data_IF_903781665985
#
_entry.id   IF_903781665985
#
_cell.length_a   1.000
_cell.length_b   1.000
_cell.length_c   1.000
_cell.angle_alpha   90.00
_cell.angle_beta   90.00
_cell.angle_gamma   90.00
#
_symmetry.space_group_name_H-M   'P 1'
#
loop_
_entity.id
_entity.type
_entity.pdbx_description
1 polymer ?
#
# COMPACT_ATOMS: atom_id res chain seq x y z
N UNK A 1 -25.74 11.52 50.92
CA UNK A 1 -24.14 11.27 50.37
C UNK A 1 -24.25 10.14 49.49
N UNK A 2 -23.99 10.12 48.30
CA UNK A 2 -23.71 8.81 47.58
C UNK A 2 -23.43 9.24 45.74
N UNK A 3 -22.25 9.57 45.40
CA UNK A 3 -21.77 9.68 44.04
C UNK A 3 -21.93 8.49 43.57
N UNK A 4 -22.94 8.21 42.95
CA UNK A 4 -22.85 7.18 41.74
C UNK A 4 -21.72 7.92 40.49
N UNK A 5 -20.68 7.03 40.86
CA UNK A 5 -19.70 6.74 39.56
C UNK A 5 -20.04 6.25 38.64
N UNK A 6 -20.19 7.20 37.02
CA UNK A 6 -20.70 6.81 36.05
C UNK A 6 -18.99 5.96 35.59
N UNK A 7 -19.18 4.94 35.04
CA UNK A 7 -18.24 4.34 33.95
C UNK A 7 -18.29 4.67 33.24
N UNK A 8 -16.44 5.77 32.74
CA UNK A 8 -16.82 6.56 31.89
C UNK A 8 -16.28 5.49 30.63
N UNK A 9 -17.24 5.55 29.13
CA UNK A 9 -17.50 4.80 28.20
C UNK A 9 -15.94 5.18 27.82
N UNK A 10 -15.15 4.15 27.97
CA UNK A 10 -13.72 4.16 27.09
C UNK A 10 -14.13 3.92 25.26
N UNK A 11 -13.58 4.16 24.55
CA UNK A 11 -13.66 4.69 23.21
C UNK A 11 -13.78 2.69 22.57
N UNK A 12 -14.93 2.25 21.82
CA UNK A 12 -15.03 1.14 21.49
C UNK A 12 -13.87 0.92 20.51
N UNK A 13 -13.87 -0.96 20.92
CA UNK A 13 -12.75 -0.96 19.87
C UNK A 13 -12.56 -0.50 18.55
N UNK A 14 -13.71 -0.26 17.27
CA UNK A 14 -13.48 0.14 16.44
C UNK A 14 -13.10 1.27 16.16
N UNK A 15 -13.48 2.67 17.33
CA UNK A 15 -13.14 4.27 17.63
C UNK A 15 -12.02 3.84 17.41
N UNK A 16 -11.10 3.11 18.18
CA UNK A 16 -9.55 3.16 18.59
C UNK A 16 -9.01 2.74 17.69
N UNK A 17 -9.53 1.88 16.55
CA UNK A 17 -8.53 1.01 15.29
C UNK A 17 -8.49 2.42 14.40
N UNK A 18 -10.09 3.32 14.13
CA UNK A 18 -10.32 4.31 13.58
C UNK A 18 -9.02 5.50 13.74
N UNK A 19 -8.80 5.76 15.11
CA UNK A 19 -8.00 6.48 15.53
C UNK A 19 -6.79 6.48 15.16
N UNK A 20 -6.38 5.00 15.94
CA UNK A 20 -5.08 4.79 15.12
C UNK A 20 -4.37 4.56 13.53
N UNK A 21 -5.64 4.68 13.09
CA UNK A 21 -5.17 4.59 11.71
C UNK A 21 -5.52 5.68 11.18
N UNK A 22 -6.42 7.00 11.45
CA UNK A 22 -5.96 8.03 11.34
C UNK A 22 -4.45 8.76 11.16
N UNK A 23 -4.33 8.60 12.58
CA UNK A 23 -3.13 8.79 13.00
C UNK A 23 -2.01 8.29 11.95
N UNK A 24 -1.59 7.58 11.26
CA UNK A 24 -0.33 6.66 10.62
C UNK A 24 -0.99 7.17 9.24
N UNK A 25 -2.23 7.28 8.88
CA UNK A 25 -2.21 8.23 7.49
C UNK A 25 -1.76 9.81 7.64
N UNK A 26 -1.55 9.99 9.01
CA UNK A 26 -1.39 11.51 9.45
C UNK A 26 0.83 11.63 9.20
N UNK A 27 0.65 10.05 9.65
CA UNK A 27 2.28 9.85 10.43
C UNK A 27 2.97 9.93 8.57
N UNK A 28 2.17 8.99 7.81
CA UNK A 28 2.61 8.71 6.33
C UNK A 28 2.59 10.35 5.37
N UNK A 29 1.48 10.94 5.43
CA UNK A 29 1.84 12.67 5.06
C UNK A 29 3.13 13.81 5.80
N UNK A 30 3.52 13.72 6.77
CA UNK A 30 4.61 14.26 7.77
C UNK A 30 5.82 13.33 6.78
N UNK A 31 5.85 12.33 6.68
CA UNK A 31 6.92 11.65 6.60
C UNK A 31 7.65 12.09 5.14
N UNK A 32 6.30 11.81 4.12
CA UNK A 32 6.82 12.26 2.87
C UNK A 32 7.34 13.32 2.74
N UNK A 33 6.48 14.57 3.39
CA UNK A 33 6.92 16.05 3.42
C UNK A 33 8.28 16.33 3.60
N UNK A 34 8.70 15.44 5.42
CA UNK A 34 9.83 15.53 5.84
C UNK A 34 11.03 14.85 4.81
N UNK A 35 10.51 13.67 3.52
CA UNK A 35 11.72 12.96 2.42
C UNK A 35 11.71 14.08 1.62
N UNK A 36 10.76 14.86 1.07
CA UNK A 36 10.59 15.30 0.00
C UNK A 36 11.76 16.59 0.22
N UNK A 37 12.28 17.41 1.85
CA UNK A 37 12.44 18.72 2.17
C UNK A 37 14.05 17.76 1.94
N UNK A 38 14.20 16.52 2.65
CA UNK A 38 15.65 16.12 2.77
C UNK A 38 16.00 16.04 1.13
N UNK A 39 15.34 15.44 0.15
CA UNK A 39 15.73 15.48 -1.33
C UNK A 39 15.68 17.02 -1.74
N UNK A 40 15.23 17.98 -1.55
CA UNK A 40 15.31 19.21 -1.59
C UNK A 40 16.58 19.85 -1.10
N UNK A 41 17.20 19.23 -0.12
CA UNK A 41 18.01 19.85 0.75
C UNK A 41 19.54 18.89 -0.23
N UNK A 42 19.73 17.84 -0.93
CA UNK A 42 20.34 17.31 -1.55
C UNK A 42 20.43 17.89 -2.81
N UNK A 43 19.56 18.44 -3.57
CA UNK A 43 19.56 18.94 -4.79
C UNK A 43 20.14 20.34 -4.27
N UNK A 44 19.95 20.83 -3.23
CA UNK A 44 20.36 22.01 -3.48
C UNK A 44 21.88 22.30 -3.05
N UNK A 45 22.66 21.09 -2.70
CA UNK A 45 23.84 21.55 -2.58
C UNK A 45 24.57 21.80 -4.19
N UNK A 46 25.64 22.64 -3.73
CA UNK A 46 26.65 22.56 -5.38
C UNK A 46 27.02 21.06 -5.40
N UNK A 47 27.32 20.65 -6.56
CA UNK A 47 28.09 19.48 -6.38
C UNK A 47 29.48 19.83 -6.54
N UNK A 48 30.50 18.63 -6.53
CA UNK A 48 30.02 17.10 -6.24
C UNK A 48 29.41 16.57 -5.03
N UNK A 49 28.44 16.36 -4.75
CA UNK A 49 27.84 15.31 -3.61
C UNK A 49 28.51 14.23 -3.29
N UNK A 50 29.56 14.06 -2.44
CA UNK A 50 30.16 12.75 -2.16
C UNK A 50 28.69 11.71 -1.76
N UNK A 51 29.70 10.38 -2.51
CA UNK A 51 28.67 8.78 -2.60
C UNK A 51 28.58 8.55 -0.88
N UNK A 52 28.91 8.92 0.04
CA UNK A 52 29.00 8.38 1.30
C UNK A 52 27.95 9.04 1.73
N UNK A 53 28.15 10.33 2.10
CA UNK A 53 27.04 11.42 2.75
C UNK A 53 25.41 10.88 1.99
N UNK A 54 25.56 10.17 0.49
CA UNK A 54 24.23 10.34 0.44
C UNK A 54 23.38 8.86 0.34
N UNK A 55 24.74 7.97 0.75
CA UNK A 55 24.21 6.69 1.04
C UNK A 55 23.82 6.69 2.64
N UNK A 56 24.34 7.56 3.79
CA UNK A 56 24.01 7.25 4.80
C UNK A 56 22.68 8.15 4.78
N UNK A 57 22.41 8.98 4.26
CA UNK A 57 21.15 9.94 4.38
C UNK A 57 19.86 8.80 3.94
N UNK A 58 20.06 7.87 2.77
CA UNK A 58 19.34 7.09 2.12
C UNK A 58 19.04 6.06 3.44
N UNK A 59 20.31 5.54 3.87
CA UNK A 59 20.06 4.22 5.04
C UNK A 59 19.32 5.06 5.81
N UNK A 60 19.33 6.32 6.34
CA UNK A 60 19.18 6.82 7.10
C UNK A 60 17.06 6.68 7.37
N UNK A 61 16.83 7.31 6.00
CA UNK A 61 15.33 7.77 5.49
C UNK A 61 14.86 6.45 5.70
N UNK A 62 15.22 4.93 4.87
CA UNK A 62 14.98 3.65 4.58
C UNK A 62 14.67 3.07 6.55
N UNK A 63 15.98 3.17 7.29
CA UNK A 63 15.87 2.79 8.47
C UNK A 63 14.40 3.68 9.71
N UNK A 64 14.28 4.64 9.49
CA UNK A 64 13.32 6.01 9.89
C UNK A 64 11.94 5.72 9.76
N UNK A 65 11.80 4.93 8.36
CA UNK A 65 10.31 4.33 7.55
C UNK A 65 10.29 2.89 8.56
N UNK A 66 10.91 2.33 8.24
CA UNK A 66 10.93 0.94 9.04
C UNK A 66 10.38 1.11 10.86
N UNK A 67 11.76 1.79 11.03
CA UNK A 67 11.16 2.01 12.72
C UNK A 67 9.83 2.70 12.86
N UNK A 68 9.22 3.97 12.13
CA UNK A 68 8.43 4.50 12.41
C UNK A 68 7.61 3.94 12.49
N UNK A 69 7.16 2.87 11.35
CA UNK A 69 5.70 1.86 10.96
C UNK A 69 6.28 0.35 11.69
N UNK A 70 7.19 0.21 12.26
CA UNK A 70 6.98 -1.05 13.07
C UNK A 70 7.24 -2.21 12.08
N UNK A 71 7.75 -2.25 11.25
CA UNK A 71 8.28 -3.52 9.90
C UNK A 71 7.38 -3.07 9.04
N UNK A 72 6.24 -1.95 9.00
CA UNK A 72 5.11 -2.47 8.03
C UNK A 72 5.25 -1.95 6.63
N UNK A 73 5.62 -3.00 6.14
CA UNK A 73 5.56 -2.47 4.43
C UNK A 73 4.81 -1.98 3.54
N UNK A 74 3.87 -2.35 4.22
CA UNK A 74 2.35 -1.39 3.79
C UNK A 74 2.47 0.19 4.06
N UNK A 75 2.54 0.65 5.20
CA UNK A 75 2.57 2.13 5.39
C UNK A 75 4.17 2.56 5.13
N UNK A 76 5.11 1.44 4.76
CA UNK A 76 6.53 2.26 3.88
C UNK A 76 6.14 2.63 2.52
N UNK A 77 5.81 1.63 2.05
CA UNK A 77 5.25 2.09 0.39
C UNK A 77 4.04 3.06 0.32
N UNK A 78 3.04 2.91 1.23
CA UNK A 78 2.27 4.12 1.14
C UNK A 78 2.78 5.49 1.38
N UNK A 79 3.91 5.20 2.21
CA UNK A 79 4.85 6.93 2.30
C UNK A 79 5.65 7.27 0.74
N UNK A 80 5.71 5.94 0.15
CA UNK A 80 7.06 6.22 -0.96
C UNK A 80 5.70 6.82 -2.30
N UNK A 81 4.35 6.42 -2.19
CA UNK A 81 3.49 6.81 -3.08
C UNK A 81 2.85 8.49 -2.98
N UNK A 82 3.29 8.55 -1.82
CA UNK A 82 2.91 10.08 -1.27
C UNK A 82 3.88 11.10 -1.99
N UNK A 83 5.21 10.52 -2.07
CA UNK A 83 6.07 11.22 -2.80
C UNK A 83 5.85 11.83 -4.20
N UNK A 84 5.95 12.67 -4.34
CA UNK A 84 5.58 13.51 -6.07
C UNK A 84 7.37 13.26 -6.81
N UNK A 85 6.68 12.76 -7.78
CA UNK A 85 7.93 12.80 -8.35
C UNK A 85 8.62 14.12 -8.92
N UNK A 86 9.88 14.52 -8.98
CA UNK A 86 10.46 15.31 -9.36
C UNK A 86 12.11 14.98 -10.16
N UNK A 87 12.78 14.79 -11.31
CA UNK A 87 13.79 14.41 -11.16
C UNK A 87 15.26 14.98 -10.48
N UNK A 88 14.92 16.15 -9.91
CA UNK A 88 16.06 16.44 -9.24
C UNK A 88 16.28 16.09 -7.70
N UNK A 89 15.19 14.89 -6.97
CA UNK A 89 15.07 14.18 -6.42
C UNK A 89 15.67 13.04 -6.41
N UNK A 90 15.73 12.68 -8.05
CA UNK A 90 16.38 11.28 -8.06
C UNK A 90 17.64 11.01 -7.80
N UNK A 91 19.07 11.59 -7.12
CA UNK A 91 20.11 11.05 -6.31
C UNK A 91 19.60 10.48 -4.91
N UNK A 92 18.38 11.23 -4.63
CA UNK A 92 18.02 10.31 -2.66
C UNK A 92 16.86 9.48 -3.22
N UNK A 93 15.69 9.83 -3.63
CA UNK A 93 14.97 9.04 -4.59
C UNK A 93 15.28 7.65 -4.55
N UNK A 94 16.02 7.30 -5.83
CA UNK A 94 16.19 6.03 -6.54
C UNK A 94 16.31 5.11 -5.62
N UNK A 95 17.86 5.49 -4.11
CA UNK A 95 18.41 4.56 -3.72
C UNK A 95 17.23 4.13 -2.72
N UNK A 96 16.32 5.28 -2.04
CA UNK A 96 15.00 4.95 -1.55
C UNK A 96 14.73 3.87 -1.32
N UNK A 97 13.92 4.24 -2.91
CA UNK A 97 12.93 3.26 -3.74
C UNK A 97 13.63 1.89 -4.26
N UNK A 98 14.75 1.90 -4.10
CA UNK A 98 15.42 0.39 -4.48
C UNK A 98 15.40 -0.16 -3.71
N UNK A 99 16.22 0.18 -2.38
CA UNK A 99 16.44 -0.11 -0.85
C UNK A 99 14.76 -0.55 -0.40
N UNK A 100 13.70 0.10 -0.64
CA UNK A 100 12.74 -0.69 0.10
C UNK A 100 12.08 -1.23 -0.67
N UNK A 101 11.74 -1.30 -2.44
CA UNK A 101 11.18 -2.40 -2.65
C UNK A 101 11.92 -3.65 -3.37
N UNK A 102 13.17 -3.26 -2.83
CA UNK A 102 14.00 -4.95 -3.12
C UNK A 102 14.44 -5.48 -1.76
N UNK A 103 14.19 -4.46 -0.86
CA UNK A 103 14.28 -5.36 0.88
C UNK A 103 13.00 -5.99 0.81
N UNK A 104 11.57 -5.26 0.20
CA UNK A 104 10.39 -6.19 0.70
C UNK A 104 10.61 -7.54 0.41
N UNK A 105 11.29 -7.73 -0.90
CA UNK A 105 11.38 -9.24 -1.60
C UNK A 105 11.92 -10.11 -0.72
N UNK A 106 12.79 -9.37 0.30
CA UNK A 106 13.33 -10.65 1.62
C UNK A 106 12.27 -11.17 2.63
N UNK A 107 10.93 -11.07 2.05
CA UNK A 107 10.09 -11.97 2.35
C UNK A 107 9.68 -12.90 1.12
N UNK A 108 8.89 -14.26 1.81
CA UNK A 108 8.65 -14.64 0.88
C UNK A 108 7.51 -14.13 -0.65
N UNK A 109 8.17 -14.41 -1.26
CA UNK A 109 7.38 -13.44 -3.07
C UNK A 109 6.17 -14.07 -2.96
N UNK A 110 5.64 -15.22 -2.72
CA UNK A 110 4.42 -15.15 -2.51
C UNK A 110 3.27 -15.20 -1.66
N UNK A 111 4.09 -14.41 -0.44
CA UNK A 111 2.47 -13.62 0.06
C UNK A 111 2.43 -12.21 0.29
N UNK A 112 3.68 -11.65 -0.70
CA UNK A 112 3.79 -9.90 -0.63
C UNK A 112 2.49 -9.56 -1.39
N UNK A 113 2.34 -10.00 -2.45
CA UNK A 113 1.29 -9.66 -3.54
C UNK A 113 0.02 -10.42 -3.46
N UNK A 114 -0.35 -11.43 -2.84
CA UNK A 114 -1.84 -11.89 -3.12
C UNK A 114 -3.28 -11.29 -2.75
N UNK A 115 -2.82 -10.03 -2.46
CA UNK A 115 -4.16 -9.48 -2.14
C UNK A 115 -3.89 -8.47 -3.48
N UNK A 116 -5.24 -8.16 -4.08
CA UNK A 116 -5.45 -7.07 -5.56
C UNK A 116 -4.88 -5.46 -4.47
N UNK A 117 -5.33 -5.18 -3.32
CA UNK A 117 -4.57 -3.89 -2.66
C UNK A 117 -3.70 -4.18 -2.80
N UNK A 118 -2.57 -4.88 -2.18
CA UNK A 118 -1.03 -4.70 -2.25
C UNK A 118 -0.70 -4.63 -3.67
N UNK A 119 -0.78 -5.86 -4.54
CA UNK A 119 -0.48 -5.86 -5.86
C UNK A 119 -0.33 -4.52 -6.66
N UNK A 120 -1.94 -3.83 -6.41
CA UNK A 120 -1.60 -2.59 -6.98
C UNK A 120 -0.86 -1.66 -6.18
N UNK A 121 -0.54 -1.67 -4.71
CA UNK A 121 0.48 -0.72 -4.17
C UNK A 121 1.80 -0.56 -5.02
N UNK A 122 2.18 -1.84 -4.94
CA UNK A 122 3.44 -2.16 -5.44
C UNK A 122 3.70 -2.00 -6.90
N UNK A 123 2.55 -2.11 -7.67
CA UNK A 123 2.86 -2.02 -9.28
C UNK A 123 3.02 -0.49 -9.31
N UNK A 124 2.30 0.10 -8.84
CA UNK A 124 2.26 1.96 -8.69
C UNK A 124 3.73 1.90 -8.13
N UNK A 125 3.92 1.48 -6.59
CA UNK A 125 5.44 2.14 -6.25
C UNK A 125 6.70 1.98 -7.46
N UNK A 126 6.44 0.68 -8.17
CA UNK A 126 7.34 0.70 -8.96
C UNK A 126 7.19 1.36 -10.67
N UNK A 127 6.29 2.26 -10.76
CA UNK A 127 5.66 3.28 -11.60
C UNK A 127 6.49 4.57 -11.75
N UNK A 128 6.27 4.46 -9.79
CA UNK A 128 6.95 5.88 -9.26
C UNK A 128 8.00 5.66 -9.40
N UNK A 129 8.85 4.77 -9.17
CA UNK A 129 10.44 4.51 -9.39
C UNK A 129 10.63 4.54 -10.54
N UNK A 130 9.95 4.08 -11.40
CA UNK A 130 10.03 4.31 -13.12
C UNK A 130 10.44 6.02 -13.10
N UNK A 131 9.48 6.50 -12.98
CA UNK A 131 9.05 7.77 -13.56
C UNK A 131 10.31 8.63 -12.91
N UNK A 132 11.11 8.43 -11.82
CA UNK A 132 12.27 9.12 -11.67
C UNK A 132 13.06 9.34 -12.62
N UNK A 133 13.72 8.00 -13.46
CA UNK A 133 14.75 8.22 -14.29
C UNK A 133 14.31 8.30 -15.80
N UNK A 134 14.69 8.62 -16.56
CA UNK A 134 14.99 9.07 -18.06
C UNK A 134 16.09 7.92 -18.73
N UNK A 135 16.50 7.16 -18.27
CA UNK A 135 17.73 5.99 -19.07
C UNK A 135 17.00 4.82 -19.42
N UNK A 136 17.38 4.27 -20.27
CA UNK A 136 16.77 3.05 -20.65
C UNK A 136 17.33 1.76 -19.99
N UNK A 137 18.67 2.07 -19.53
CA UNK A 137 18.69 0.70 -18.76
C UNK A 137 18.32 0.86 -17.20
N UNK A 138 18.33 1.84 -16.68
CA UNK A 138 17.85 1.90 -15.54
C UNK A 138 15.95 1.38 -15.47
N UNK A 139 15.17 2.02 -16.30
CA UNK A 139 13.98 1.55 -16.59
C UNK A 139 13.66 0.00 -16.72
N UNK A 140 14.72 -0.69 -17.41
CA UNK A 140 14.46 -2.33 -17.36
C UNK A 140 15.20 -2.74 -16.53
N UNK A 141 15.98 -1.92 -15.40
CA UNK A 141 16.71 -2.75 -14.27
C UNK A 141 15.36 -3.13 -13.14
N UNK A 142 14.26 -1.37 -13.18
CA UNK A 142 13.66 -1.78 -12.22
C UNK A 142 12.39 -2.81 -12.49
N UNK A 143 12.41 -2.76 -13.57
CA UNK A 143 11.20 -3.97 -14.34
C UNK A 143 11.61 -5.13 -13.84
N UNK A 144 13.26 -5.71 -13.97
CA UNK A 144 13.06 -6.79 -13.95
C UNK A 144 12.41 -6.97 -12.65
N UNK A 145 13.22 -6.08 -11.34
CA UNK A 145 13.01 -6.44 -10.05
C UNK A 145 11.23 -6.48 -9.90
N UNK A 146 10.69 -5.86 -10.32
CA UNK A 146 9.16 -5.62 -10.27
C UNK A 146 8.68 -6.79 -10.72
N UNK A 147 9.18 -7.93 -11.75
CA UNK A 147 9.08 -8.96 -12.68
C UNK A 147 9.39 -10.17 -11.70
N UNK A 148 10.52 -9.75 -10.76
CA UNK A 148 10.81 -10.61 -9.82
C UNK A 148 9.86 -10.83 -8.36
N UNK A 149 9.69 -9.53 -7.87
CA UNK A 149 8.37 -9.52 -6.81
C UNK A 149 6.95 -9.52 -7.28
N UNK A 150 6.13 -9.13 -8.10
CA UNK A 150 5.11 -9.15 -8.56
C UNK A 150 4.56 -10.47 -9.30
N UNK A 151 3.65 -11.36 -9.28
CA UNK A 151 2.85 -12.18 -9.77
C UNK A 151 2.99 -11.36 -11.57
N UNK A 152 2.89 -12.56 -12.39
CA UNK A 152 2.80 -12.55 -13.51
C UNK A 152 1.30 -11.74 -14.21
N UNK A 153 0.09 -11.80 -13.18
CA UNK A 153 -0.83 -11.31 -13.61
C UNK A 153 -1.56 -10.96 -12.36
N UNK A 154 -2.78 -10.12 -12.42
CA UNK A 154 -3.04 -9.28 -11.06
C UNK A 154 -4.15 -10.44 -10.26
N UNK A 155 -3.96 -10.36 -9.19
CA UNK A 155 -4.85 -11.83 -8.60
C UNK A 155 -6.34 -11.71 -9.00
N UNK A 156 -6.72 -12.67 -8.36
CA UNK A 156 -8.14 -12.69 -8.15
C UNK A 156 -8.88 -12.16 -6.95
N UNK A 157 -10.23 -11.79 -7.86
CA UNK A 157 -10.85 -11.10 -6.79
C UNK A 157 -11.83 -11.76 -5.77
N UNK A 158 -11.65 -11.56 -4.35
CA UNK A 158 -12.09 -12.42 -3.33
C UNK A 158 -12.82 -12.04 -2.58
N UNK A 159 -12.96 -10.46 -2.94
CA UNK A 159 -13.98 -9.53 -1.66
C UNK A 159 -14.33 -8.13 -3.19
N UNK A 160 -15.38 -7.72 -2.59
CA UNK A 160 -15.92 -6.53 -2.86
C UNK A 160 -15.00 -5.82 -3.02
N UNK A 161 -14.70 -5.57 -1.86
CA UNK A 161 -13.71 -3.93 -1.36
C UNK A 161 -12.07 -4.15 -2.50
N UNK A 162 -12.29 -5.61 -3.23
CA UNK A 162 -11.08 -5.11 -3.95
C UNK A 162 -11.09 -4.62 -5.17
N UNK A 163 -12.80 -4.17 -5.42
CA UNK A 163 -12.99 -4.02 -6.67
C UNK A 163 -12.83 -2.56 -7.11
N UNK A 164 -12.83 -1.79 -6.28
CA UNK A 164 -11.87 -0.18 -6.49
C UNK A 164 -10.57 -0.52 -6.49
N UNK A 165 -9.89 -1.15 -6.30
CA UNK A 165 -8.26 -1.39 -6.58
C UNK A 165 -8.13 -1.84 -7.99
N UNK A 166 -8.78 -3.22 -8.22
CA UNK A 166 -8.90 -3.88 -9.57
C UNK A 166 -9.49 -2.47 -10.61
N UNK A 167 -9.83 -1.89 -10.41
CA UNK A 167 -10.50 -0.51 -11.63
C UNK A 167 -9.38 0.54 -11.69
N UNK A 168 -8.17 0.83 -11.00
CA UNK A 168 -7.18 1.51 -11.12
C UNK A 168 -6.41 0.77 -12.87
N UNK A 169 -6.51 -0.80 -12.64
CA UNK A 169 -5.79 -1.52 -13.42
C UNK A 169 -6.36 -0.95 -14.71
N UNK A 170 -5.15 -0.66 -15.95
CA UNK A 170 -6.29 -0.21 -17.31
C UNK A 170 -6.20 -1.92 -17.82
N UNK A 171 -7.26 -1.74 -18.76
CA UNK A 171 -7.68 -2.80 -19.49
C UNK A 171 -6.45 -3.48 -20.19
N UNK A 172 -6.53 -4.77 -20.11
CA UNK A 172 -5.17 -5.58 -20.76
C UNK A 172 -5.75 -6.24 -22.08
N UNK A 173 -4.96 -6.53 -22.94
CA UNK A 173 -5.45 -7.13 -24.16
C UNK A 173 -5.14 -8.76 -24.09
N UNK A 174 -6.50 -9.47 -24.64
CA UNK A 174 -6.56 -10.96 -24.06
C UNK A 174 -5.10 -11.89 -24.22
N UNK A 175 -4.48 -11.43 -25.37
CA UNK A 175 -3.44 -11.85 -25.31
C UNK A 175 -1.69 -11.70 -24.88
N UNK A 176 -2.03 -10.74 -23.83
CA UNK A 176 -1.60 -9.90 -23.09
C UNK A 176 -1.58 -10.29 -22.00
N UNK A 177 -2.56 -11.62 -21.49
CA UNK A 177 -3.31 -11.41 -19.94
C UNK A 177 -2.18 -12.60 -18.80
N UNK A 178 -1.58 -13.46 -20.02
CA UNK A 178 -0.42 -14.29 -19.22
C UNK A 178 0.93 -13.47 -18.85
N UNK A 179 1.26 -12.16 -19.64
CA UNK A 179 2.18 -11.41 -19.24
C UNK A 179 1.71 -9.76 -18.77
N UNK A 180 0.86 -10.16 -17.80
CA UNK A 180 -0.38 -8.56 -17.62
C UNK A 180 0.67 -7.60 -16.87
N UNK A 181 1.49 -8.28 -15.62
CA UNK A 181 2.20 -7.39 -15.01
C UNK A 181 3.46 -6.48 -15.60
N UNK A 182 4.60 -7.56 -16.62
CA UNK A 182 5.30 -7.19 -17.32
C UNK A 182 5.00 -5.80 -18.77
N UNK A 183 2.94 -6.35 -19.41
CA UNK A 183 2.57 -5.51 -20.09
C UNK A 183 2.20 -3.78 -19.20
N UNK A 184 1.54 -4.18 -18.07
CA UNK A 184 1.14 -3.03 -17.19
C UNK A 184 2.25 -1.98 -16.93
N UNK A 185 3.85 -2.45 -16.86
CA UNK A 185 5.09 -1.77 -16.44
C UNK A 185 5.49 -1.59 -17.09
N UNK A 186 5.72 -2.13 -18.64
CA UNK A 186 6.32 -1.81 -19.84
C UNK A 186 5.63 -0.38 -20.69
N UNK A 187 4.61 -0.63 -20.29
CA UNK A 187 3.55 0.45 -21.46
C UNK A 187 3.58 1.36 -20.76
N UNK A 188 3.40 2.47 -20.78
CA UNK A 188 2.41 3.95 -20.44
C UNK A 188 1.35 4.19 -20.35
N UNK A 189 0.48 2.93 -19.99
CA UNK A 189 -0.99 3.08 -19.99
C UNK A 189 -1.44 3.81 -18.34
N UNK A 190 -0.54 4.44 -17.24
CA UNK A 190 -1.33 4.68 -16.27
C UNK A 190 -1.10 6.61 -16.28
N UNK A 191 -2.24 6.96 -16.32
CA UNK A 191 -1.95 8.49 -15.31
C UNK A 191 -1.72 8.15 -14.10
N UNK A 192 -0.84 8.18 -13.84
CA UNK A 192 -0.23 7.40 -12.82
C UNK A 192 -0.28 8.18 -11.77
N UNK A 193 -0.10 9.89 -11.70
CA UNK A 193 -0.71 10.42 -10.39
C UNK A 193 -2.66 9.94 -10.33
N UNK A 194 -3.51 9.90 -11.12
CA UNK A 194 -4.48 10.05 -11.20
C UNK A 194 -5.11 8.45 -10.17
N UNK A 195 -3.88 7.52 -10.92
CA UNK A 195 -3.93 6.03 -9.93
C UNK A 195 -3.58 5.71 -8.71
N UNK A 196 -2.66 6.89 -8.80
CA UNK A 196 -1.72 6.48 -7.19
C UNK A 196 -3.54 7.59 -6.35
N UNK A 197 -3.77 8.71 -6.61
CA UNK A 197 -4.53 9.52 -5.96
C UNK A 197 -6.25 8.83 -5.79
N UNK A 198 -6.45 8.29 -6.65
CA UNK A 198 -7.67 7.21 -6.32
C UNK A 198 -7.20 6.12 -5.30
N UNK A 199 -6.18 5.06 -5.64
CA UNK A 199 -5.33 4.10 -4.78
C UNK A 199 -5.51 4.64 -3.07
N UNK A 200 -5.23 6.07 -3.19
CA UNK A 200 -5.26 6.52 -1.58
C UNK A 200 -6.38 6.90 -1.05
N UNK A 201 -6.95 6.96 -1.80
CA UNK A 201 -8.51 7.54 -1.93
C UNK A 201 -9.36 6.52 -1.05
N UNK A 202 -9.09 5.33 -2.36
CA UNK A 202 -9.70 3.76 -2.10
C UNK A 202 -9.57 3.63 -0.37
N UNK A 203 -7.94 3.11 -0.32
CA UNK A 203 -7.06 2.96 0.59
C UNK A 203 -8.01 3.67 2.13
N UNK A 204 -7.97 4.88 2.24
CA UNK A 204 -8.50 5.49 3.48
C UNK A 204 -10.22 5.48 3.44
N UNK A 205 -10.80 4.82 2.45
CA UNK A 205 -11.99 4.71 2.69
C UNK A 205 -12.61 2.84 2.79
N UNK A 206 -11.14 1.89 2.62
CA UNK A 206 -11.68 0.48 2.74
C UNK A 206 -10.91 -0.05 4.28
N UNK A 207 -10.32 0.68 5.09
CA UNK A 207 -9.57 0.51 6.41
C UNK A 207 -11.08 1.35 7.49
N UNK A 208 -12.35 1.10 7.20
CA UNK A 208 -13.23 0.99 8.06
C UNK A 208 -13.87 -0.32 8.41
N UNK A 209 -13.70 -1.50 7.45
CA UNK A 209 -14.66 -2.70 8.20
C UNK A 209 -13.65 -3.31 8.93
N UNK A 210 -13.21 -3.86 9.61
CA UNK A 210 -13.35 -5.27 10.43
C UNK A 210 -14.38 -6.09 9.73
N UNK A 211 -13.56 -7.17 9.01
CA UNK A 211 -14.76 -8.48 8.50
C UNK A 211 -15.04 -9.40 9.96
N UNK A 212 -16.55 -9.04 9.29
CA UNK A 212 -17.14 -8.84 10.96
C UNK A 212 -17.57 -10.89 10.35
N UNK A 213 -16.53 -11.65 10.90
CA UNK A 213 -16.39 -12.64 10.57
C UNK A 213 -17.82 -13.56 11.38
N UNK A 214 -19.29 -13.42 11.03
CA UNK A 214 -20.24 -13.87 12.08
C UNK A 214 -21.70 -13.88 11.58
N UNK A 215 -21.62 -14.77 10.47
CA UNK A 215 -22.81 -15.23 10.58
C UNK A 215 -22.58 -16.79 10.10
N UNK A 216 -22.05 -17.22 10.74
CA UNK A 216 -22.53 -18.94 11.11
C UNK A 216 -23.75 -18.82 11.80
N UNK A 217 -24.63 -18.64 11.14
CA UNK A 217 -26.05 -18.98 11.30
C UNK A 217 -25.87 -20.63 11.43
N UNK A 218 -25.85 -21.38 12.71
CA UNK A 218 -26.04 -22.49 13.61
C UNK A 218 -27.14 -22.94 12.80
N UNK A 219 -27.04 -24.01 11.77
CA UNK A 219 -28.18 -24.86 11.86
C UNK A 219 -27.95 -26.30 12.69
N UNK A 220 -29.11 -26.05 13.41
CA UNK A 220 -29.85 -26.93 14.47
C UNK A 220 -29.69 -26.17 15.49
N UNK A 221 -30.75 -26.40 16.61
CA UNK A 221 -31.68 -27.82 17.17
C UNK A 221 -32.89 -27.93 17.53
N UNK A 222 -33.62 -28.34 17.31
CA UNK A 222 -35.16 -28.85 17.48
C UNK A 222 -36.06 -28.17 18.61
N UNK A 223 -37.67 -27.98 18.72
CA UNK A 223 -38.58 -28.76 19.05
C UNK A 223 -38.77 -27.58 20.36
N UNK A 224 -39.97 -28.24 20.69
CA UNK A 224 -41.21 -27.02 21.08
C UNK A 224 -41.71 -25.67 20.72
N UNK A 225 -43.03 -26.10 19.91
CA UNK A 225 -44.09 -25.08 20.40
C UNK A 225 -45.10 -26.27 19.76
N UNK A 226 -45.62 -27.47 21.02
CA UNK A 226 -46.55 -28.05 21.15
C UNK A 226 -48.00 -27.25 20.53
N UNK A 227 -49.30 -27.86 19.69
CA UNK A 227 -50.45 -27.96 20.06
C UNK A 227 -51.83 -26.79 19.10
N UNK A 228 -52.04 -27.29 18.32
CA UNK A 228 -53.39 -27.16 18.06
C UNK A 228 -53.88 -26.66 16.48
N UNK A 229 -54.11 -27.34 15.61
CA UNK A 229 -55.70 -27.72 15.26
C UNK A 229 -55.68 -28.99 14.45
N UNK A 230 -56.30 -30.20 15.36
CA UNK A 230 -57.12 -31.20 13.87
C UNK A 230 -58.48 -30.35 13.91
N UNK A 231 -59.70 -30.43 12.81
CA UNK A 231 -59.65 -31.68 12.45
C UNK A 231 -60.23 -31.06 10.95
N UNK A 232 -60.51 -32.24 9.94
CA UNK A 232 -61.16 -32.96 8.66
C UNK A 232 -61.65 -34.25 10.01
#
# INVERSE_FOLDING_TARGET
MGLRRHPGSGPSGRERARQTRRYQLTVIDILADYIRFRCETVAGLHPPILPGPLLAECNRIVSSLFVIFDGSVELVTLTLLRLLPDRRHTLLLYPVFENVLTSVGCAEPADIARTIPCYVRLLLCFKRWKSLVGGRAEKRSIDAHAIQLLPGRCPTVRHASDLPFLRLLPPVPAAQRATETRYLLVNDLFDLEHCVGQFLRHYRRTGGHPVDESTAKQHDDSSIRQRRLVSA
#
